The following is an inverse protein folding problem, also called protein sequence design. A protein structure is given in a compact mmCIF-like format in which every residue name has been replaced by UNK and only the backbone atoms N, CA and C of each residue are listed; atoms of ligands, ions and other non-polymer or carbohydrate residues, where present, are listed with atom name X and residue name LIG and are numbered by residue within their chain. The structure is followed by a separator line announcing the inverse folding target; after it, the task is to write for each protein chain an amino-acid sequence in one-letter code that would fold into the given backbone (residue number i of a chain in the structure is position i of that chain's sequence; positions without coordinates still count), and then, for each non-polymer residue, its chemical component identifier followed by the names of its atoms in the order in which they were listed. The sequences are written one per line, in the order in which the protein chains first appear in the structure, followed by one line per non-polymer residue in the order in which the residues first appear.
data_IF_885083217697
#
_entry.id   IF_885083217697
#
_cell.length_a   1.000
_cell.length_b   1.000
_cell.length_c   1.000
_cell.angle_alpha   90.00
_cell.angle_beta   90.00
_cell.angle_gamma   90.00
#
_symmetry.space_group_name_H-M   'P 1'
#
loop_
_entity.id
_entity.type
_entity.pdbx_description
1 polymer ?
#
# COMPACT_ATOMS: atom_id res chain seq x y z
N UNK A 1 -38.03 67.59 -15.34
CA UNK A 1 -36.95 67.78 -14.30
C UNK A 1 -36.37 66.36 -13.82
N UNK A 2 -38.10 65.05 -13.93
CA UNK A 2 -37.57 64.13 -13.20
C UNK A 2 -37.49 62.90 -13.84
N UNK A 3 -37.56 63.41 -15.29
CA UNK A 3 -36.71 62.25 -16.80
C UNK A 3 -35.50 61.95 -16.63
N UNK A 4 -34.66 62.92 -16.05
CA UNK A 4 -33.44 63.14 -15.91
C UNK A 4 -32.64 62.47 -15.08
N UNK A 5 -33.39 62.22 -13.62
CA UNK A 5 -32.96 61.56 -12.52
C UNK A 5 -33.10 59.84 -12.64
N UNK A 6 -34.20 59.48 -13.06
CA UNK A 6 -34.56 58.19 -13.39
C UNK A 6 -33.65 57.63 -14.12
N UNK A 7 -33.31 57.87 -15.26
CA UNK A 7 -32.68 57.74 -16.50
C UNK A 7 -30.79 57.52 -15.66
N UNK A 8 -30.62 58.11 -14.93
CA UNK A 8 -29.54 57.75 -14.19
C UNK A 8 -29.19 57.12 -13.28
N UNK A 9 -30.75 56.55 -12.39
CA UNK A 9 -30.35 55.87 -11.23
C UNK A 9 -30.97 53.93 -11.86
N UNK A 10 -31.09 54.00 -13.28
CA UNK A 10 -31.65 52.78 -14.06
C UNK A 10 -29.96 52.37 -14.46
N UNK A 11 -29.31 53.26 -15.20
CA UNK A 11 -28.14 53.17 -15.71
C UNK A 11 -27.07 52.60 -14.37
N UNK A 12 -27.00 53.16 -13.18
CA UNK A 12 -26.10 52.73 -12.14
C UNK A 12 -26.53 51.70 -11.67
N UNK A 13 -28.25 50.82 -11.87
CA UNK A 13 -28.42 49.54 -11.34
C UNK A 13 -28.16 48.52 -12.30
N UNK A 14 -27.72 48.72 -13.75
CA UNK A 14 -27.58 47.95 -14.64
C UNK A 14 -25.80 47.55 -14.44
N UNK A 15 -25.40 48.81 -14.12
CA UNK A 15 -23.73 48.65 -14.14
C UNK A 15 -23.62 48.08 -13.07
N UNK A 16 -24.29 48.07 -11.83
CA UNK A 16 -24.07 47.07 -10.43
C UNK A 16 -23.75 46.12 -10.87
N UNK A 17 -25.25 45.12 -11.47
CA UNK A 17 -25.84 44.12 -11.94
C UNK A 17 -24.45 43.73 -12.60
N UNK A 18 -24.10 43.80 -13.81
CA UNK A 18 -23.08 43.55 -14.62
C UNK A 18 -21.91 43.31 -14.54
N UNK A 19 -21.21 44.25 -12.77
CA UNK A 19 -19.93 43.94 -12.53
C UNK A 19 -20.18 42.96 -11.22
N UNK A 20 -21.56 42.59 -10.77
CA UNK A 20 -21.30 41.80 -9.99
C UNK A 20 -21.29 40.60 -10.36
N UNK A 21 -22.33 40.22 -11.56
CA UNK A 21 -21.97 39.00 -12.97
C UNK A 21 -20.92 38.77 -12.82
N UNK A 22 -20.04 39.91 -13.00
CA UNK A 22 -18.49 39.52 -13.76
C UNK A 22 -17.49 38.93 -12.70
N UNK A 23 -17.91 39.67 -11.56
CA UNK A 23 -17.57 39.04 -10.21
C UNK A 23 -17.59 37.32 -10.35
N UNK A 24 -18.87 37.14 -10.27
CA UNK A 24 -19.20 35.81 -10.29
C UNK A 24 -18.63 34.71 -11.06
N UNK A 25 -18.96 35.09 -12.14
CA UNK A 25 -18.31 34.59 -12.94
C UNK A 25 -16.78 34.33 -12.85
N UNK A 26 -15.93 35.00 -12.53
CA UNK A 26 -14.22 34.55 -12.12
C UNK A 26 -14.08 33.99 -10.56
N UNK A 27 -15.15 34.27 -9.48
CA UNK A 27 -15.34 33.39 -8.55
C UNK A 27 -15.49 32.11 -9.03
N UNK A 28 -16.26 31.24 -10.06
CA UNK A 28 -16.69 30.09 -10.44
C UNK A 28 -15.32 29.62 -11.18
N UNK A 29 -14.64 30.71 -12.13
CA UNK A 29 -13.02 29.93 -12.73
C UNK A 29 -12.39 29.43 -11.72
N UNK A 30 -11.91 30.44 -10.49
CA UNK A 30 -11.29 30.23 -9.70
C UNK A 30 -11.29 28.83 -8.76
N UNK A 31 -12.49 28.57 -7.92
CA UNK A 31 -12.85 27.51 -7.69
C UNK A 31 -12.77 26.24 -8.85
N UNK A 32 -13.59 26.81 -10.10
CA UNK A 32 -12.74 24.88 -10.68
C UNK A 32 -11.36 24.74 -11.19
N UNK A 33 -10.82 25.77 -11.06
CA UNK A 33 -9.29 25.44 -10.98
C UNK A 33 -8.68 24.89 -10.22
N UNK A 34 -9.27 25.36 -8.74
CA UNK A 34 -8.92 25.15 -7.83
C UNK A 34 -9.36 23.55 -7.08
N UNK A 35 -10.52 23.13 -7.53
CA UNK A 35 -10.96 21.84 -7.49
C UNK A 35 -10.02 20.79 -8.74
N UNK A 36 -9.85 21.51 -9.60
CA UNK A 36 -9.01 20.16 -10.70
C UNK A 36 -7.41 20.48 -9.72
N UNK A 37 -6.94 21.05 -9.18
CA UNK A 37 -5.72 20.83 -8.73
C UNK A 37 -6.18 20.04 -7.56
N UNK A 38 -7.12 20.24 -6.63
CA UNK A 38 -7.43 18.67 -5.68
C UNK A 38 -7.27 17.49 -5.94
N UNK A 39 -8.06 17.66 -7.39
CA UNK A 39 -8.45 16.21 -8.16
C UNK A 39 -6.52 15.90 -8.52
N UNK A 40 -6.02 16.56 -8.77
CA UNK A 40 -4.55 16.02 -9.01
C UNK A 40 -3.78 15.58 -7.99
N UNK A 41 -4.12 16.20 -7.06
CA UNK A 41 -3.53 15.60 -5.53
C UNK A 41 -3.41 14.41 -5.32
N UNK A 42 -4.95 13.96 -5.12
CA UNK A 42 -5.63 13.03 -4.90
C UNK A 42 -5.10 11.67 -6.02
N UNK A 43 -4.96 12.05 -7.00
CA UNK A 43 -4.72 11.03 -8.24
C UNK A 43 -3.28 10.76 -8.30
N UNK A 44 -2.37 12.03 -7.83
CA UNK A 44 -0.75 11.49 -7.30
C UNK A 44 -0.54 11.13 -6.42
N UNK A 45 -1.57 10.75 -5.41
CA UNK A 45 -1.33 10.29 -4.00
C UNK A 45 -1.97 8.60 -4.00
N UNK A 46 -3.02 8.38 -5.16
CA UNK A 46 -3.26 7.07 -5.51
C UNK A 46 -2.44 6.36 -6.41
N UNK A 47 -1.80 7.41 -7.24
CA UNK A 47 -0.70 6.32 -7.81
C UNK A 47 0.47 6.06 -7.27
N UNK A 48 1.09 6.64 -5.96
CA UNK A 48 1.80 6.65 -5.25
C UNK A 48 2.29 5.54 -4.25
N UNK A 49 0.46 5.16 -4.06
CA UNK A 49 0.35 4.18 -2.96
C UNK A 49 0.18 2.83 -4.07
N UNK A 50 -0.36 2.66 -5.22
CA UNK A 50 -0.46 1.79 -6.58
C UNK A 50 1.37 1.25 -6.56
N UNK A 51 1.90 2.08 -6.18
CA UNK A 51 3.87 1.84 -6.52
C UNK A 51 4.16 1.20 -6.01
N UNK A 52 3.70 2.04 -4.68
CA UNK A 52 4.62 1.23 -2.96
C UNK A 52 4.04 -0.32 -2.61
N UNK A 53 2.48 -0.36 -2.88
CA UNK A 53 2.44 -1.93 -3.35
C UNK A 53 2.30 -2.64 -4.05
N UNK A 54 3.23 -2.47 -5.42
CA UNK A 54 3.84 -2.81 -6.63
C UNK A 54 5.55 -3.43 -5.67
N UNK A 55 5.72 -2.77 -5.46
CA UNK A 55 7.34 -2.67 -4.71
C UNK A 55 7.22 -3.95 -3.64
N UNK A 56 6.56 -3.58 -2.95
CA UNK A 56 6.24 -4.71 -1.54
C UNK A 56 5.95 -5.84 -1.97
N UNK A 57 5.12 -6.26 -3.11
CA UNK A 57 4.73 -7.52 -3.86
C UNK A 57 5.97 -7.91 -4.62
N UNK A 58 7.29 -7.26 -4.94
CA UNK A 58 8.28 -7.64 -5.72
C UNK A 58 9.00 -7.90 -4.92
N UNK A 59 9.15 -7.29 -3.61
CA UNK A 59 10.20 -7.87 -2.76
C UNK A 59 9.82 -9.07 -1.98
N UNK A 60 8.73 -9.22 -1.69
CA UNK A 60 8.55 -10.69 -0.96
C UNK A 60 8.49 -11.57 -1.87
N UNK A 61 7.77 -11.59 -3.62
CA UNK A 61 8.18 -12.59 -4.34
C UNK A 61 9.86 -12.65 -4.28
N UNK A 62 10.93 -11.76 -4.32
CA UNK A 62 12.29 -11.62 -4.63
C UNK A 62 12.70 -12.97 -3.37
N UNK A 63 12.24 -12.70 -2.13
CA UNK A 63 12.27 -13.00 -0.54
C UNK A 63 12.23 -14.39 -0.92
N UNK A 64 10.92 -14.57 -1.42
CA UNK A 64 10.77 -16.27 -1.57
C UNK A 64 11.52 -16.81 -2.87
N UNK A 65 11.93 -16.08 -3.38
CA UNK A 65 12.68 -16.76 -4.58
C UNK A 65 14.26 -17.22 -3.91
N UNK A 66 14.23 -16.44 -3.37
CA UNK A 66 15.52 -16.43 -2.50
C UNK A 66 15.96 -17.43 -1.49
N UNK A 67 14.64 -17.63 -0.54
CA UNK A 67 14.23 -18.56 0.31
C UNK A 67 14.39 -20.23 -0.19
N UNK A 68 13.86 -20.25 -1.51
CA UNK A 68 13.73 -21.61 -2.32
C UNK A 68 14.97 -21.83 -2.70
N UNK A 69 15.80 -20.97 -3.31
CA UNK A 69 17.08 -21.34 -4.01
C UNK A 69 17.82 -21.73 -2.53
N UNK A 70 18.00 -21.14 -1.89
CA UNK A 70 18.89 -21.77 -0.65
C UNK A 70 18.02 -23.33 0.08
N UNK A 71 16.41 -23.37 -0.32
CA UNK A 71 16.34 -24.36 0.58
C UNK A 71 16.52 -25.72 -0.72
N UNK A 72 16.76 -25.58 -1.69
CA UNK A 72 17.21 -26.67 -2.67
C UNK A 72 18.48 -27.14 -2.73
N UNK A 73 19.52 -25.50 -2.89
CA UNK A 73 21.15 -25.39 -2.53
C UNK A 73 21.31 -26.68 -0.80
N UNK A 74 20.89 -26.34 0.18
CA UNK A 74 21.14 -27.39 1.73
C UNK A 74 20.81 -28.69 1.44
N UNK A 75 19.82 -28.77 0.13
CA UNK A 75 19.72 -30.25 0.10
C UNK A 75 20.58 -31.11 -0.89
N UNK A 76 21.87 -30.23 -1.26
CA UNK A 76 22.69 -31.00 -2.14
C UNK A 76 24.21 -30.69 -1.50
N UNK A 77 24.96 -30.94 -0.28
CA UNK A 77 25.63 -30.83 -0.01
C UNK A 77 26.68 -30.23 0.44
N UNK A 78 26.68 -28.64 -0.38
CA UNK A 78 27.59 -27.91 0.19
C UNK A 78 28.20 -26.56 1.75
N UNK A 79 29.10 -27.17 2.30
CA UNK A 79 28.74 -26.33 3.06
C UNK A 79 30.10 -25.04 3.79
N UNK A 80 30.59 -24.58 2.46
CA UNK A 80 31.37 -23.23 2.69
C UNK A 80 30.78 -21.77 1.89
N UNK A 81 29.94 -22.13 1.10
CA UNK A 81 28.85 -20.89 0.08
C UNK A 81 27.94 -20.50 0.88
N UNK A 82 27.07 -21.48 2.44
CA UNK A 82 26.19 -21.95 2.72
C UNK A 82 26.72 -20.69 4.02
N UNK A 83 28.04 -20.16 4.41
CA UNK A 83 28.41 -18.94 5.26
C UNK A 83 28.32 -18.10 5.13
N UNK A 84 28.73 -17.31 3.96
CA UNK A 84 28.80 -16.37 3.13
C UNK A 84 26.79 -15.77 2.65
N UNK A 85 26.58 -16.62 2.86
CA UNK A 85 24.97 -16.62 2.53
C UNK A 85 24.11 -16.61 3.59
N UNK A 86 24.10 -16.91 4.35
CA UNK A 86 23.63 -16.81 6.05
C UNK A 86 23.94 -15.82 6.30
N UNK A 87 25.38 -14.91 6.30
CA UNK A 87 25.75 -13.73 7.12
C UNK A 87 25.05 -12.83 6.23
N UNK A 88 24.82 -12.42 5.06
CA UNK A 88 24.24 -11.43 4.41
C UNK A 88 22.58 -11.57 4.98
N UNK A 89 21.87 -12.44 5.16
CA UNK A 89 20.60 -12.88 5.66
C UNK A 89 20.38 -12.57 7.22
N UNK A 90 21.74 -12.89 8.03
CA UNK A 90 22.03 -12.82 9.44
C UNK A 90 22.31 -10.80 9.65
N UNK A 91 22.86 -10.17 8.72
CA UNK A 91 23.39 -8.59 8.59
C UNK A 91 22.05 -8.18 8.98
N UNK A 92 20.70 -8.10 8.60
CA UNK A 92 19.53 -7.45 9.07
C UNK A 92 18.55 -8.05 9.62
N UNK A 93 19.02 -8.87 10.86
CA UNK A 93 18.28 -8.90 11.94
C UNK A 93 16.77 -10.11 11.57
N UNK A 94 16.44 -9.47 10.33
CA UNK A 94 15.21 -10.43 9.59
C UNK A 94 15.27 -11.47 8.81
N UNK A 95 15.74 -13.03 9.45
CA UNK A 95 15.79 -14.08 8.87
C UNK A 95 14.46 -14.59 8.63
N UNK A 96 14.45 -15.52 7.71
CA UNK A 96 13.35 -16.50 6.63
C UNK A 96 13.20 -17.74 7.58
N UNK A 97 12.26 -17.96 8.37
CA UNK A 97 12.02 -19.37 8.92
C UNK A 97 11.74 -20.03 8.59
N UNK A 98 10.84 -19.86 7.56
CA UNK A 98 9.71 -21.04 6.78
C UNK A 98 9.28 -20.35 5.61
N UNK A 99 7.84 -21.18 5.25
CA UNK A 99 7.26 -20.54 4.24
C UNK A 99 5.90 -21.08 4.95
N UNK A 100 5.20 -20.40 4.64
CA UNK A 100 2.96 -20.70 4.55
C UNK A 100 2.99 -20.45 3.34
N UNK A 101 1.98 -21.67 3.06
CA UNK A 101 1.02 -22.50 1.89
C UNK A 101 -0.13 -22.56 1.98
N UNK A 102 -1.21 -22.10 1.57
CA UNK A 102 -2.26 -22.32 1.31
C UNK A 102 -3.16 -22.24 0.13
N UNK A 103 -2.71 -23.34 -0.47
CA UNK A 103 -3.35 -23.60 -2.27
C UNK A 103 -4.50 -23.04 -2.07
N UNK A 104 -6.15 -23.52 -1.48
CA UNK A 104 -7.11 -22.96 -1.74
C UNK A 104 -7.14 -21.67 -2.03
N UNK A 105 -6.71 -20.41 -1.46
CA UNK A 105 -6.68 -19.23 -1.63
C UNK A 105 -5.65 -18.31 -2.21
N UNK A 106 -4.60 -19.59 -2.86
CA UNK A 106 -3.28 -19.18 -3.47
C UNK A 106 -2.62 -18.09 -2.81
N UNK A 107 -2.36 -18.33 -1.08
CA UNK A 107 -1.29 -18.05 -0.65
C UNK A 107 -0.09 -19.34 -0.23
N UNK A 108 1.41 -18.17 -0.88
CA UNK A 108 2.39 -18.80 -0.58
C UNK A 108 3.73 -17.80 -0.44
N UNK A 109 3.67 -17.59 1.30
CA UNK A 109 4.92 -16.74 1.43
C UNK A 109 6.05 -16.89 2.55
N UNK A 110 7.19 -16.43 2.33
CA UNK A 110 8.06 -16.60 2.91
C UNK A 110 7.46 -16.26 4.75
N UNK A 111 8.18 -16.84 6.12
CA UNK A 111 7.47 -16.03 7.07
C UNK A 111 9.03 -15.83 8.08
N UNK A 112 8.98 -14.23 8.53
CA UNK A 112 10.02 -13.76 8.76
C UNK A 112 10.16 -13.83 10.83
N UNK A 113 11.50 -14.23 11.01
CA UNK A 113 11.46 -14.26 12.87
C UNK A 113 11.30 -13.40 13.68
N UNK A 114 10.98 -11.98 13.10
CA UNK A 114 10.91 -9.97 13.37
C UNK A 114 9.28 -9.88 13.01
N UNK A 115 8.56 -9.29 13.77
CA UNK A 115 7.49 -8.56 13.63
C UNK A 115 7.79 -7.15 13.86
N UNK A 116 7.78 -6.63 12.53
CA UNK A 116 7.83 -5.11 12.41
C UNK A 116 7.50 -4.65 11.46
N UNK A 117 6.81 -3.10 11.44
CA UNK A 117 6.14 -2.40 10.48
C UNK A 117 7.00 -2.52 9.14
N UNK A 118 7.74 -2.79 8.83
CA UNK A 118 8.43 -2.69 7.51
C UNK A 118 8.11 -4.66 6.51
N UNK A 119 8.77 -5.40 7.91
CA UNK A 119 8.71 -6.93 7.80
C UNK A 119 7.18 -7.55 7.27
N UNK A 120 6.25 -6.83 7.81
CA UNK A 120 4.76 -7.44 7.86
C UNK A 120 4.37 -6.39 6.58
N UNK A 121 4.67 -5.29 5.70
CA UNK A 121 4.46 -4.93 4.51
C UNK A 121 5.11 -5.59 3.39
N UNK A 122 5.97 -6.36 3.72
CA UNK A 122 6.58 -7.33 2.92
C UNK A 122 6.12 -8.59 3.05
N UNK A 123 5.91 -9.49 3.75
CA UNK A 123 5.55 -10.19 4.10
C UNK A 123 5.06 -11.17 5.63
N UNK A 124 4.44 -12.09 5.92
CA UNK A 124 3.84 -12.67 7.05
C UNK A 124 4.82 -12.97 7.88
N UNK A 125 4.63 -12.33 9.41
CA UNK A 125 5.84 -12.88 10.13
C UNK A 125 5.41 -13.58 11.51
N UNK A 126 6.25 -13.86 12.28
CA UNK A 126 6.02 -14.75 13.81
C UNK A 126 5.24 -13.42 14.83
N UNK A 127 4.33 -13.87 15.17
CA UNK A 127 4.02 -12.91 16.25
C UNK A 127 3.65 -13.21 17.59
N UNK A 128 3.58 -14.59 18.08
CA UNK A 128 3.87 -15.28 19.37
C UNK A 128 4.10 -17.13 19.20
N UNK A 129 4.93 -17.31 19.73
CA UNK A 129 4.66 -18.75 20.23
C UNK A 129 5.92 -19.56 19.76
N UNK A 130 6.44 -20.71 20.25
CA UNK A 130 7.70 -21.61 20.12
C UNK A 130 7.54 -22.44 18.03
N UNK A 131 8.85 -21.87 18.28
CA UNK A 131 9.11 -22.50 16.73
C UNK A 131 9.55 -24.06 16.61
N UNK A 132 9.18 -24.77 15.77
CA UNK A 132 9.06 -26.07 15.38
C UNK A 132 10.85 -25.89 15.56
N UNK A 133 11.15 -27.61 15.85
CA UNK A 133 10.43 -28.33 16.17
C UNK A 133 9.50 -28.50 17.65
N UNK A 134 9.46 -27.41 18.65
CA UNK A 134 9.20 -27.50 19.56
C UNK A 134 7.79 -27.34 19.80
N UNK A 135 7.22 -28.46 20.56
CA UNK A 135 5.61 -28.31 20.71
C UNK A 135 5.13 -27.16 21.28
N UNK A 136 3.82 -27.23 20.58
CA UNK A 136 2.95 -25.57 20.94
C UNK A 136 2.41 -24.97 19.82
N UNK A 137 2.20 -24.24 19.92
CA UNK A 137 0.77 -23.45 19.01
C UNK A 137 2.35 -22.04 18.59
N UNK A 138 2.54 -21.60 17.44
CA UNK A 138 2.83 -20.91 16.60
C UNK A 138 1.56 -19.78 15.84
N UNK A 139 1.47 -18.45 16.21
CA UNK A 139 0.66 -17.72 15.44
C UNK A 139 1.68 -16.72 14.71
N UNK A 140 1.12 -16.62 13.33
CA UNK A 140 1.49 -15.89 12.67
C UNK A 140 1.00 -14.29 12.48
N UNK A 141 1.51 -13.63 12.12
CA UNK A 141 0.87 -12.38 11.60
C UNK A 141 1.08 -12.04 10.31
N UNK A 142 0.00 -11.24 9.42
CA UNK A 142 0.09 -10.99 8.15
C UNK A 142 -1.29 -9.89 7.83
N UNK A 143 -0.92 -8.96 6.92
CA UNK A 143 -2.02 -7.89 6.52
C UNK A 143 -2.71 -8.59 5.69
N UNK A 144 -4.21 -8.16 6.18
CA UNK A 144 -5.53 -8.92 5.42
C UNK A 144 -5.64 -7.19 4.55
N UNK A 145 -5.29 -6.71 3.31
CA UNK A 145 -5.54 -5.63 2.41
C UNK A 145 -6.65 -6.10 1.33
N UNK A 146 -7.01 -5.57 0.89
CA UNK A 146 -8.17 -5.82 -0.05
C UNK A 146 -7.44 -5.94 -1.82
N UNK A 147 -6.41 -6.32 -1.52
CA UNK A 147 -5.28 -6.62 -2.78
C UNK A 147 -4.76 -7.57 -3.22
N UNK A 148 -5.81 -8.92 -2.35
CA UNK A 148 -5.47 -10.14 -2.75
C UNK A 148 -4.07 -10.65 -2.11
N UNK A 149 -3.26 -9.37 -1.66
CA UNK A 149 -2.18 -10.03 -0.54
C UNK A 149 -2.02 -10.10 0.88
N UNK A 150 -1.36 -11.45 0.93
CA UNK A 150 -1.38 -12.03 2.52
C UNK A 150 -2.23 -12.56 2.98
N UNK A 151 -3.23 -12.54 3.93
CA UNK A 151 -3.84 -12.96 4.27
C UNK A 151 -5.47 -12.19 3.69
N UNK A 152 -5.50 -11.53 2.87
CA UNK A 152 -6.46 -10.67 2.38
C UNK A 152 -7.34 -12.13 1.41
N UNK A 153 -7.05 -12.85 1.25
CA UNK A 153 -8.12 -14.01 0.90
C UNK A 153 -8.73 -14.85 2.34
N UNK A 154 -8.61 -15.08 3.84
CA UNK A 154 -8.84 -16.16 4.34
C UNK A 154 -9.50 -16.23 4.83
N UNK A 155 -10.74 -14.93 4.73
CA UNK A 155 -11.97 -14.85 5.11
C UNK A 155 -12.99 -16.35 3.76
N UNK A 156 -12.35 -16.71 2.86
CA UNK A 156 -12.62 -17.07 2.03
C UNK A 156 -12.73 -18.66 2.19
N UNK A 157 -11.71 -19.07 3.31
CA UNK A 157 -11.25 -20.28 3.97
C UNK A 157 -12.98 -21.01 4.23
N UNK A 158 -13.22 -22.25 4.43
CA UNK A 158 -14.97 -22.43 4.60
C UNK A 158 -14.23 -23.71 5.64
N UNK A 159 -15.34 -24.16 6.86
CA UNK A 159 -14.47 -24.91 7.61
C UNK A 159 -15.34 -26.13 7.07
N UNK A 160 -14.74 -27.33 6.92
CA UNK A 160 -15.01 -28.32 6.11
C UNK A 160 -15.94 -29.40 7.78
#
# INVERSE_FOLDING_TARGET
MNQILMNNSDNDSTLYKNKLQKNIKYGFKYIFIFSLFFIFILLSFYIYHLLRINENKKNSNKIAYNYKTLKLYNNNDFSNEYQNLNSQIYYTEKFVIGEIKIPVINISYPIFSMLDDETLKTSPCIFYGKMPPEKGNLCIAGHNYNNNLFFSNISKLKKE
#
